data_IF_218818098230
#
_entry.id   IF_218818098230
#
_cell.length_a   1.000
_cell.length_b   1.000
_cell.length_c   1.000
_cell.angle_alpha   90.00
_cell.angle_beta   90.00
_cell.angle_gamma   90.00
#
_symmetry.space_group_name_H-M   'P 1'
#
loop_
_entity.id
_entity.type
_entity.pdbx_description
1 polymer ?
#
# COMPACT_ATOMS: atom_id res chain seq x y z
N UNK A 1 17.13 -6.29 5.35
CA UNK A 1 15.86 -6.36 4.71
C UNK A 1 15.86 -5.57 3.37
N UNK A 2 16.40 -4.20 3.23
CA UNK A 2 16.43 -3.78 2.04
C UNK A 2 17.50 -4.28 0.72
N UNK A 3 18.92 -4.46 1.06
CA UNK A 3 19.62 -5.36 0.37
C UNK A 3 18.95 -6.53 -0.28
N UNK A 4 18.21 -7.64 0.51
CA UNK A 4 17.17 -8.54 0.08
C UNK A 4 16.34 -8.01 -0.39
N UNK A 5 15.37 -7.21 -0.83
CA UNK A 5 14.29 -6.73 -0.91
C UNK A 5 14.66 -6.07 -2.82
N UNK A 6 16.41 -5.40 -2.84
CA UNK A 6 16.70 -5.25 -3.88
C UNK A 6 17.39 -6.27 -4.52
N UNK A 7 17.74 -7.79 -4.21
CA UNK A 7 18.96 -8.52 -4.51
C UNK A 7 16.76 -9.24 -5.71
N UNK A 8 15.77 -9.65 -4.06
CA UNK A 8 14.74 -9.84 -4.74
C UNK A 8 14.13 -9.43 -6.10
N UNK A 9 14.27 -8.18 -6.32
CA UNK A 9 13.66 -7.19 -7.55
C UNK A 9 14.68 -7.86 -8.42
N UNK A 10 15.83 -7.85 -8.23
CA UNK A 10 16.78 -7.48 -9.88
C UNK A 10 16.94 -9.09 -10.10
N UNK A 11 16.48 -10.24 -9.09
CA UNK A 11 15.98 -11.76 -9.58
C UNK A 11 15.09 -11.67 -10.43
N UNK A 12 13.72 -10.81 -10.25
CA UNK A 12 13.00 -11.16 -10.42
C UNK A 12 12.72 -10.17 -11.84
N UNK A 13 13.40 -9.19 -12.10
CA UNK A 13 14.50 -8.49 -13.12
C UNK A 13 14.62 -9.14 -14.35
N UNK A 14 15.74 -10.44 -13.90
CA UNK A 14 16.29 -11.27 -14.50
C UNK A 14 15.75 -12.50 -14.91
N UNK A 15 14.64 -12.66 -14.50
CA UNK A 15 13.77 -13.73 -14.92
C UNK A 15 12.61 -13.33 -15.60
N UNK A 16 12.30 -11.73 -16.02
CA UNK A 16 11.27 -10.88 -17.04
C UNK A 16 10.24 -11.35 -16.21
N UNK A 17 9.88 -11.52 -14.75
CA UNK A 17 8.75 -11.29 -14.01
C UNK A 17 8.48 -9.36 -13.99
N UNK A 18 9.53 -8.92 -13.60
CA UNK A 18 9.32 -7.55 -13.08
C UNK A 18 9.97 -6.59 -14.41
N UNK A 19 10.15 -5.31 -15.03
CA UNK A 19 10.42 -4.96 -15.94
C UNK A 19 11.29 -2.82 -15.52
N UNK A 20 13.05 -3.06 -15.40
CA UNK A 20 12.78 -1.94 -14.62
C UNK A 20 13.74 -1.15 -15.25
N UNK A 21 13.75 -1.29 -17.40
CA UNK A 21 13.68 0.02 -18.32
C UNK A 21 12.58 -0.26 -19.07
N UNK A 22 12.32 0.85 -18.70
CA UNK A 22 10.94 0.89 -20.00
C UNK A 22 11.35 2.03 -20.83
N UNK A 23 11.02 2.24 -22.21
CA UNK A 23 10.85 3.48 -23.04
C UNK A 23 9.62 4.25 -22.49
N UNK A 24 9.50 5.62 -22.95
CA UNK A 24 8.46 6.23 -22.63
C UNK A 24 6.83 5.27 -23.25
N UNK A 25 7.32 4.76 -24.38
CA UNK A 25 6.48 3.71 -25.20
C UNK A 25 5.64 2.66 -24.23
N UNK A 26 6.67 2.13 -23.64
CA UNK A 26 6.43 0.59 -22.95
C UNK A 26 5.63 1.53 -21.70
N UNK A 27 5.90 2.35 -20.75
CA UNK A 27 5.74 2.22 -19.48
C UNK A 27 3.90 2.08 -19.40
N UNK A 28 3.16 2.85 -20.64
CA UNK A 28 1.73 2.76 -20.52
C UNK A 28 1.44 1.54 -20.53
N UNK A 29 2.02 0.57 -21.58
CA UNK A 29 1.32 -0.59 -21.71
C UNK A 29 1.65 -2.25 -20.99
N UNK A 30 2.74 -1.62 -19.85
CA UNK A 30 2.86 -2.64 -18.98
C UNK A 30 2.30 -1.92 -17.73
N UNK A 31 1.30 -3.54 -16.84
CA UNK A 31 0.85 -2.85 -15.43
C UNK A 31 1.25 -2.36 -14.63
N UNK A 32 1.40 -1.62 -13.68
CA UNK A 32 2.04 -1.43 -12.82
C UNK A 32 2.84 -2.07 -12.18
N UNK A 33 1.89 -3.11 -11.88
CA UNK A 33 2.33 -4.13 -10.60
C UNK A 33 3.49 -5.04 -11.36
N UNK A 34 4.26 -4.80 -12.42
CA UNK A 34 5.11 -5.21 -13.14
C UNK A 34 6.41 -4.47 -13.45
N UNK A 35 6.00 -3.45 -13.23
CA UNK A 35 7.63 -2.22 -13.33
C UNK A 35 8.36 -2.48 -11.71
N UNK A 36 9.75 -2.00 -11.49
CA UNK A 36 10.07 -1.51 -10.94
C UNK A 36 11.35 -0.40 -11.16
N UNK A 37 11.72 0.76 -10.15
CA UNK A 37 13.22 1.19 -10.26
C UNK A 37 14.03 0.60 -9.10
N UNK A 38 15.05 0.08 -9.75
CA UNK A 38 15.89 -0.29 -9.27
C UNK A 38 17.00 0.94 -8.36
N UNK A 39 16.52 2.13 -8.92
CA UNK A 39 17.36 3.27 -8.22
C UNK A 39 17.30 4.03 -7.35
N UNK A 40 15.48 3.54 -6.80
CA UNK A 40 15.24 3.57 -5.17
C UNK A 40 15.94 2.81 -4.30
N UNK A 41 16.81 1.93 -4.47
CA UNK A 41 17.17 0.93 -3.84
C UNK A 41 18.63 1.81 -3.43
N UNK A 42 19.37 2.66 -3.50
CA UNK A 42 20.13 3.21 -3.27
C UNK A 42 20.22 3.26 -2.06
N UNK A 43 21.42 3.21 -1.10
CA UNK A 43 21.60 4.01 0.37
C UNK A 43 20.88 5.18 0.78
N UNK A 44 21.25 5.84 -0.30
CA UNK A 44 20.68 7.40 -0.12
C UNK A 44 19.09 7.37 0.04
N UNK A 45 18.38 6.68 -0.88
CA UNK A 45 17.29 6.12 -1.19
C UNK A 45 16.50 5.87 0.03
N UNK A 46 17.28 4.65 0.46
CA UNK A 46 16.91 3.63 2.15
C UNK A 46 17.26 4.77 3.07
N UNK A 47 17.53 5.52 2.92
CA UNK A 47 17.79 7.08 4.06
C UNK A 47 16.74 7.31 3.68
N UNK A 48 16.40 8.15 2.93
CA UNK A 48 15.19 8.77 2.77
C UNK A 48 13.79 8.63 3.17
N UNK A 49 13.71 6.92 2.68
CA UNK A 49 12.85 7.00 3.04
C UNK A 49 12.54 6.05 4.28
N UNK A 50 13.33 6.61 5.31
CA UNK A 50 13.60 6.40 6.93
C UNK A 50 13.36 7.24 7.67
N UNK A 51 13.55 8.54 7.15
CA UNK A 51 13.13 9.87 7.70
C UNK A 51 11.43 10.26 6.74
N UNK A 52 11.10 9.32 6.16
CA UNK A 52 9.63 9.79 5.96
C UNK A 52 8.65 9.30 7.03
N UNK A 53 8.96 8.06 7.50
CA UNK A 53 7.86 7.28 8.59
C UNK A 53 8.49 8.28 10.11
N UNK A 54 9.29 9.09 9.83
CA UNK A 54 9.83 10.26 10.66
C UNK A 54 8.93 11.56 11.20
N UNK A 55 8.42 11.83 9.83
CA UNK A 55 7.62 12.89 9.43
C UNK A 55 6.64 13.34 10.45
N UNK A 56 6.12 14.48 11.19
CA UNK A 56 4.95 14.32 12.10
C UNK A 56 3.96 14.54 11.56
N UNK A 57 3.73 14.74 10.19
CA UNK A 57 2.30 15.07 9.63
C UNK A 57 2.03 13.59 8.91
N UNK A 58 3.14 12.77 8.71
CA UNK A 58 3.11 11.24 8.14
C UNK A 58 2.93 10.75 9.46
N UNK A 59 3.14 10.62 10.31
CA UNK A 59 3.12 10.03 11.79
C UNK A 59 1.16 10.54 12.16
N UNK A 60 1.04 11.80 12.18
CA UNK A 60 -0.27 12.23 12.48
C UNK A 60 -1.69 11.76 11.77
N UNK A 61 -1.47 11.65 10.47
CA UNK A 61 -2.09 10.80 9.07
C UNK A 61 -2.50 9.49 9.63
N UNK A 62 -1.52 8.59 10.21
CA UNK A 62 -1.66 7.49 10.79
C UNK A 62 -2.09 6.97 12.10
N UNK A 63 -1.99 8.23 12.64
CA UNK A 63 -2.80 8.03 13.94
C UNK A 63 -4.05 8.38 13.85
N UNK A 64 -4.69 9.23 13.09
CA UNK A 64 -6.12 9.58 12.76
C UNK A 64 -6.25 7.92 12.03
N UNK A 65 -5.66 7.83 10.98
CA UNK A 65 -6.67 6.30 10.95
C UNK A 65 -6.42 4.99 11.63
N UNK A 66 -5.26 5.18 12.58
CA UNK A 66 -5.51 4.34 14.09
C UNK A 66 -6.69 4.38 14.64
N UNK A 67 -6.96 5.51 15.12
CA UNK A 67 -8.01 6.17 15.80
C UNK A 67 -9.35 5.82 15.06
N UNK A 68 -9.65 5.47 14.39
CA UNK A 68 -10.76 4.69 13.42
C UNK A 68 -11.09 3.56 13.26
N UNK A 69 -9.76 2.85 12.83
CA UNK A 69 -10.14 1.51 13.29
C UNK A 69 -9.84 0.33 14.00
N UNK A 70 -8.73 0.97 15.54
CA UNK A 70 -8.48 0.43 16.31
C UNK A 70 -9.94 -0.19 17.36
N UNK A 71 -9.94 -1.00 18.50
CA UNK A 71 -10.70 -1.01 18.95
C UNK A 71 -10.30 -0.59 20.19
N UNK A 72 -11.28 0.29 20.88
CA UNK A 72 -11.06 1.02 21.63
C UNK A 72 -11.02 0.55 22.91
N UNK A 73 -11.81 -0.69 23.40
CA UNK A 73 -11.94 -1.17 24.81
C UNK A 73 -10.45 -2.00 25.05
N UNK A 74 -9.60 -2.10 23.97
CA UNK A 74 -8.27 -3.06 23.81
C UNK A 74 -6.69 -2.67 23.34
N UNK A 75 -7.07 -1.00 22.70
CA UNK A 75 -6.46 -0.31 22.12
C UNK A 75 -5.83 -1.10 21.07
N UNK A 76 -6.35 -1.78 20.24
CA UNK A 76 -5.78 -2.48 19.13
C UNK A 76 -6.71 -2.85 18.03
N UNK A 77 -5.77 -3.43 17.13
CA UNK A 77 -6.74 -3.63 15.75
C UNK A 77 -6.82 -5.38 15.49
N UNK A 78 -8.13 -5.79 15.63
CA UNK A 78 -8.20 -7.36 15.65
C UNK A 78 -8.57 -7.50 14.01
N UNK A 79 -8.61 -9.08 13.24
CA UNK A 79 -8.50 -8.98 12.38
C UNK A 79 -9.78 -9.00 11.85
N UNK A 80 -11.14 -8.83 12.30
CA UNK A 80 -12.30 -8.10 11.62
C UNK A 80 -11.97 -6.48 10.97
N UNK A 81 -11.59 -5.78 12.05
CA UNK A 81 -11.17 -4.48 11.47
C UNK A 81 -10.02 -4.06 10.18
N UNK A 82 -9.59 -5.32 10.88
CA UNK A 82 -8.06 -5.04 9.42
C UNK A 82 -8.75 -5.58 8.14
N UNK A 83 -9.54 -6.07 7.61
CA UNK A 83 -10.20 -7.14 6.86
C UNK A 83 -10.60 -5.97 5.88
N UNK A 84 -11.68 -5.50 6.80
CA UNK A 84 -12.81 -3.74 6.43
C UNK A 84 -11.93 -3.18 6.32
N UNK A 85 -10.99 -2.70 6.72
CA UNK A 85 -9.94 -1.59 5.89
C UNK A 85 -9.19 -1.86 4.80
N UNK A 86 -8.42 -3.24 4.72
CA UNK A 86 -7.51 -3.63 3.89
C UNK A 86 -8.05 -3.95 2.55
N UNK A 87 -9.36 -4.77 2.69
CA UNK A 87 -10.27 -4.94 1.46
C UNK A 87 -10.84 -3.98 0.90
N UNK A 88 -10.70 -2.19 1.24
CA UNK A 88 -10.97 -1.21 0.70
C UNK A 88 -9.72 -0.59 0.04
N UNK A 89 -8.58 -0.67 0.61
CA UNK A 89 -6.91 -0.45 0.34
C UNK A 89 -6.99 -0.97 -1.22
N UNK A 90 -7.37 -2.32 -0.66
CA UNK A 90 -6.80 -3.30 -2.08
C UNK A 90 -8.29 -2.95 -3.38
N UNK A 91 -8.94 -2.18 -3.06
CA UNK A 91 -10.42 -1.89 -4.73
C UNK A 91 -9.91 -0.91 -5.18
N UNK A 92 -9.15 0.09 -3.55
CA UNK A 92 -8.62 1.84 -4.33
C UNK A 92 -7.04 1.23 -4.93
N UNK A 93 -6.39 0.61 -4.74
CA UNK A 93 -4.79 0.63 -5.67
C UNK A 93 -5.00 -0.21 -6.53
N UNK A 94 -5.75 -1.40 -6.48
CA UNK A 94 -5.53 -2.64 -7.46
C UNK A 94 -6.49 -2.19 -9.05
N UNK A 95 -5.95 -2.32 -10.11
CA UNK A 95 -6.71 -2.46 -11.14
C UNK A 95 -7.94 -3.54 -11.38
N UNK A 96 -9.21 -2.59 -11.79
CA UNK A 96 -10.06 -4.12 -12.28
C UNK A 96 -9.69 -4.89 -13.16
N UNK A 97 -10.98 -6.13 -13.49
CA UNK A 97 -11.82 -6.11 -12.49
C UNK A 97 -11.14 -7.17 -11.18
N UNK A 98 -11.92 -6.72 -9.61
CA UNK A 98 -11.35 -7.41 -8.94
C UNK A 98 -12.77 -8.81 -8.61
N UNK A 99 -12.66 -9.62 -8.33
CA UNK A 99 -13.34 -10.50 -7.48
C UNK A 99 -13.46 -10.41 -5.97
N UNK A 100 -14.76 -10.82 -5.23
CA UNK A 100 -14.81 -10.53 -3.82
C UNK A 100 -13.99 -11.98 -3.44
N UNK A 101 -13.67 -13.22 -3.74
CA UNK A 101 -12.61 -13.79 -3.52
C UNK A 101 -11.22 -13.28 -4.05
N UNK A 102 -10.94 -12.34 -4.75
CA UNK A 102 -9.70 -12.17 -5.14
C UNK A 102 -9.26 -11.15 -3.63
N UNK A 103 -10.27 -10.13 -3.19
CA UNK A 103 -9.65 -9.50 -2.71
C UNK A 103 -10.03 -9.92 -0.99
N UNK A 104 -11.24 -10.65 -0.57
CA UNK A 104 -10.78 -11.88 0.50
C UNK A 104 -9.03 -12.53 0.95
N UNK A 105 -8.99 -12.88 0.01
CA UNK A 105 -7.85 -14.20 -0.31
C UNK A 105 -6.94 -12.82 -0.28
N UNK A 106 -6.38 -11.74 -0.47
CA UNK A 106 -5.66 -11.13 -0.11
C UNK A 106 -4.99 -10.20 0.91
N UNK A 107 -6.40 -9.88 1.27
CA UNK A 107 -6.55 -8.99 2.39
C UNK A 107 -6.12 -10.13 3.71
N UNK A 108 -6.35 -11.30 3.73
CA UNK A 108 -5.89 -13.04 4.55
C UNK A 108 -4.59 -12.83 4.32
N UNK A 109 -3.97 -12.77 3.15
CA UNK A 109 -2.44 -12.79 2.85
C UNK A 109 -1.89 -11.73 3.62
N UNK A 110 -2.34 -10.65 3.31
CA UNK A 110 -1.76 -9.32 4.36
C UNK A 110 -2.07 -9.14 5.59
N UNK A 111 -3.13 -9.67 6.04
CA UNK A 111 -3.31 -10.05 7.37
C UNK A 111 -2.17 -10.79 8.16
N UNK A 112 -2.08 -12.23 7.26
CA UNK A 112 -1.22 -13.01 7.59
C UNK A 112 0.51 -12.99 7.78
N UNK A 113 0.79 -11.82 7.16
CA UNK A 113 2.10 -10.92 7.10
C UNK A 113 2.09 -10.18 8.11
N UNK A 114 1.21 -8.97 8.83
CA UNK A 114 1.25 -8.02 9.70
C UNK A 114 1.24 -8.82 10.79
N UNK A 115 -0.09 -9.72 11.18
CA UNK A 115 0.23 -9.75 12.10
C UNK A 115 1.01 -11.18 12.72
N UNK A 116 1.78 -11.74 11.96
CA UNK A 116 2.73 -12.39 11.95
C UNK A 116 2.60 -13.41 12.94
N UNK A 117 1.31 -14.08 13.01
CA UNK A 117 0.53 -15.26 13.75
C UNK A 117 0.27 -14.59 15.30
N UNK A 118 0.19 -13.31 15.62
CA UNK A 118 -0.99 -12.26 16.49
C UNK A 118 -2.42 -12.24 15.75
N UNK A 119 -3.42 -12.23 17.20
CA UNK A 119 -4.64 -12.25 16.71
C UNK A 119 -4.97 -10.97 16.37
N UNK A 120 -3.82 -9.60 17.05
CA UNK A 120 -4.15 -8.62 17.06
C UNK A 120 -3.05 -7.73 16.53
N UNK A 121 -2.88 -6.16 16.03
CA UNK A 121 -2.10 -5.53 15.77
C UNK A 121 -2.22 -4.38 17.24
N UNK A 122 -0.77 -4.45 17.61
CA UNK A 122 -0.61 -3.19 17.98
C UNK A 122 -0.28 -1.71 17.22
N UNK A 123 -0.51 -0.65 17.65
CA UNK A 123 -0.39 0.66 17.13
C UNK A 123 1.15 0.56 16.38
N UNK A 124 1.98 -0.30 16.83
CA UNK A 124 3.61 -0.24 16.06
C UNK A 124 3.32 -1.61 15.00
N UNK A 125 2.89 -2.09 14.94
CA UNK A 125 2.59 -3.61 13.88
C UNK A 125 1.77 -2.70 12.80
N UNK A 126 0.27 -2.17 13.18
CA UNK A 126 -0.04 -1.38 12.18
C UNK A 126 0.46 -0.21 11.70
N UNK A 127 1.09 0.44 12.09
CA UNK A 127 2.12 2.00 11.66
C UNK A 127 3.43 1.16 10.87
N UNK A 128 3.92 0.32 10.95
CA UNK A 128 4.46 -0.35 9.86
C UNK A 128 4.04 -0.61 8.62
N UNK A 129 3.01 -1.52 9.30
CA UNK A 129 1.92 -2.14 8.15
C UNK A 129 1.45 -0.92 7.21
N UNK A 130 0.97 0.02 7.35
CA UNK A 130 0.18 1.28 6.91
C UNK A 130 1.92 2.34 5.96
N UNK A 131 3.01 2.02 6.45
CA UNK A 131 3.94 2.50 6.41
C UNK A 131 4.69 1.77 5.06
N UNK A 132 4.97 0.81 5.14
CA UNK A 132 5.55 -0.36 4.04
C UNK A 132 4.24 -0.48 3.05
N UNK A 133 2.50 -0.34 2.93
CA UNK A 133 1.74 0.27 1.73
C UNK A 133 1.91 1.63 0.95
N UNK A 134 2.83 2.58 1.89
CA UNK A 134 2.63 3.72 1.45
C UNK A 134 4.04 3.73 0.68
N UNK A 135 4.92 2.69 1.42
CA UNK A 135 6.26 2.80 0.25
C UNK A 135 6.43 2.15 -0.48
N UNK A 136 5.19 0.98 -0.95
CA UNK A 136 5.51 0.33 -2.17
C UNK A 136 4.39 1.02 -3.17
N UNK A 137 3.64 1.89 -2.68
CA UNK A 137 2.65 3.12 -3.69
C UNK A 137 3.20 4.39 -3.98
N UNK A 138 4.46 4.73 -3.47
CA UNK A 138 5.50 5.87 -3.55
C UNK A 138 6.60 5.50 -4.64
N UNK A 139 6.33 6.81 -5.40
CA UNK A 139 8.00 6.52 -6.21
C UNK A 139 8.86 7.36 -6.28
N UNK A 140 8.72 7.63 -4.78
CA UNK A 140 10.01 8.60 -4.50
C UNK A 140 10.41 8.51 -3.08
N UNK A 141 11.41 9.20 -2.76
CA UNK A 141 11.86 9.10 -1.56
C UNK A 141 11.47 10.86 -1.13
N UNK A 142 10.66 11.16 -1.09
CA UNK A 142 10.10 12.63 -0.97
C UNK A 142 8.80 12.63 0.26
N UNK A 143 9.14 13.13 1.56
CA UNK A 143 8.61 13.06 2.37
C UNK A 143 6.87 13.42 1.88
N UNK A 144 6.52 14.34 0.71
CA UNK A 144 5.43 14.89 0.62
C UNK A 144 4.42 13.64 -0.63
N UNK A 145 5.39 13.32 -1.25
CA UNK A 145 4.35 12.31 -1.71
C UNK A 145 4.08 11.09 -1.13
N UNK A 146 4.83 10.52 0.36
CA UNK A 146 4.53 9.38 1.16
C UNK A 146 3.30 10.06 1.89
N UNK A 147 2.99 11.34 2.37
CA UNK A 147 1.87 12.07 2.96
C UNK A 147 0.58 12.38 2.25
N UNK A 148 0.81 12.49 0.78
CA UNK A 148 0.14 12.76 -0.51
C UNK A 148 -0.43 11.46 -0.54
N UNK A 149 0.29 10.43 -0.69
CA UNK A 149 -0.30 8.67 -0.98
C UNK A 149 -1.22 8.79 0.00
N UNK A 150 -0.45 8.99 1.16
CA UNK A 150 -1.32 8.02 2.73
C UNK A 150 -2.35 9.07 3.02
N UNK A 151 -3.02 10.23 2.48
CA UNK A 151 -4.05 11.18 2.31
C UNK A 151 -5.07 10.72 1.33
N UNK A 152 -4.41 10.42 0.55
CA UNK A 152 -5.31 9.95 -0.98
C UNK A 152 -5.76 8.27 -0.28
N UNK A 153 -5.48 7.60 -0.01
CA UNK A 153 -5.79 6.19 0.92
C UNK A 153 -6.49 6.34 1.69
N UNK A 154 -6.41 7.07 3.00
CA UNK A 154 -7.51 7.24 3.56
C UNK A 154 -8.75 7.67 3.47
N UNK A 155 -8.45 9.21 2.53
CA UNK A 155 -9.75 9.95 1.74
C UNK A 155 -10.37 8.48 1.15
N UNK A 156 -10.22 7.65 0.07
CA UNK A 156 -10.38 6.50 -0.38
C UNK A 156 -11.24 5.80 0.04
N UNK A 157 -10.44 5.32 1.30
CA UNK A 157 -10.81 4.19 2.46
C UNK A 157 -12.21 4.63 2.46
N UNK A 158 -12.24 6.06 3.25
CA UNK A 158 -13.32 6.44 3.48
C UNK A 158 -14.71 6.74 3.43
N UNK A 159 -14.40 7.20 1.38
CA UNK A 159 -15.73 6.81 1.20
C UNK A 159 -16.12 5.63 0.17
N UNK A 160 -15.15 4.81 0.61
CA UNK A 160 -15.66 3.87 -0.22
C UNK A 160 -16.76 2.97 0.66
N UNK A 161 -18.25 2.87 0.69
CA UNK A 161 -19.13 1.96 1.31
C UNK A 161 -18.74 0.51 1.31
N UNK A 162 -18.82 0.08 2.67
CA UNK A 162 -19.12 -1.59 3.46
C UNK A 162 -19.64 -2.37 2.22
N UNK A 163 -20.75 -1.90 1.36
CA UNK A 163 -21.26 -2.49 0.40
C UNK A 163 -21.36 -1.82 -1.03
N UNK A 164 -21.15 -3.07 -1.74
CA UNK A 164 -20.47 -2.32 -3.05
C UNK A 164 -21.67 -2.21 -4.17
N UNK A 165 -22.53 -3.22 -3.87
CA UNK A 165 -24.05 -3.46 -4.61
C UNK A 165 -24.79 -1.71 -5.47
N UNK A 166 -24.34 -0.85 -4.71
CA UNK A 166 -24.39 0.95 -4.79
C UNK A 166 -23.55 0.80 -5.96
N UNK A 167 -22.59 1.05 -6.22
CA UNK A 167 -21.48 1.48 -6.51
C UNK A 167 -21.11 1.13 -8.27
N UNK A 168 -21.62 0.38 -8.74
CA UNK A 168 -21.41 -0.54 -10.28
C UNK A 168 -21.74 0.96 -11.37
N UNK A 169 -21.46 1.39 -11.30
CA UNK A 169 -21.75 2.77 -12.81
C UNK A 169 -19.85 2.93 -13.10
N UNK A 170 -19.87 2.01 -13.67
CA UNK A 170 -18.12 1.82 -14.26
C UNK A 170 -18.09 3.23 -15.14
N UNK A 171 -18.61 4.82 -15.20
CA UNK A 171 -17.72 5.55 -15.93
C UNK A 171 -16.53 6.93 -15.36
N UNK A 172 -16.77 6.49 -14.05
CA UNK A 172 -16.06 7.50 -13.73
C UNK A 172 -14.09 7.49 -12.48
N UNK A 173 -13.88 6.62 -13.12
CA UNK A 173 -12.34 6.62 -12.62
C UNK A 173 -11.54 5.91 -13.51
N UNK A 174 -11.15 7.01 -14.65
CA UNK A 174 -9.61 7.34 -15.26
C UNK A 174 -8.93 8.14 -14.88
N UNK A 175 -8.16 8.26 -14.25
CA UNK A 175 -6.79 9.02 -13.81
C UNK A 175 -5.95 8.58 -12.35
N UNK A 176 -5.51 8.49 -12.26
CA UNK A 176 -4.17 8.69 -11.19
C UNK A 176 -3.85 7.38 -10.88
N UNK A 177 -3.31 6.13 -11.64
CA UNK A 177 -2.63 5.43 -11.01
C UNK A 177 -1.02 5.43 -10.33
N UNK A 178 -0.39 4.86 -9.36
CA UNK A 178 0.65 5.59 -8.69
C UNK A 178 1.44 5.34 -9.69
N UNK A 179 2.97 5.93 -9.91
CA UNK A 179 4.12 5.14 -10.64
C UNK A 179 5.11 4.31 -9.61
N UNK A 180 5.99 3.49 -9.85
CA UNK A 180 7.08 3.05 -8.85
C UNK A 180 8.32 3.25 -10.00
#
# INVERSE_FOLDING_TARGET
>A
QYAIRRQLAEEKVAAGELYSELSAGQKHSIPVTKQVNLDLYSDESQMKRRMCKKDPHFKRLVDELWALVQDEATESLGMGGYMKMNSKLIRLLMPPPLTESYIIQHSKEDWAQDAQGKDRLTYNDFFQAIFQLTDIWTDTCEVEDYTNMLERMILGVTIIPDDLSAMMNASDLVGAGPTI
#
